data_IF_154629246245
#
_entry.id   IF_154629246245
#
_cell.length_a   1.000
_cell.length_b   1.000
_cell.length_c   1.000
_cell.angle_alpha   90.00
_cell.angle_beta   90.00
_cell.angle_gamma   90.00
#
_symmetry.space_group_name_H-M   'P 1'
#
loop_
_entity.id
_entity.type
_entity.pdbx_description
1 polymer ?
#
# COMPACT_ATOMS: atom_id res chain seq x y z
N UNK A 1 -15.42 -43.75 -12.62
CA UNK A 1 -14.21 -43.12 -13.12
C UNK A 1 -13.63 -41.96 -11.96
N UNK A 2 -12.45 -42.74 -10.94
CA UNK A 2 -12.01 -41.72 -10.23
C UNK A 2 -11.40 -40.47 -11.48
N UNK A 3 -11.42 -39.11 -10.96
CA UNK A 3 -10.78 -38.25 -11.64
C UNK A 3 -9.48 -38.47 -11.32
N UNK A 4 -8.64 -38.50 -12.08
CA UNK A 4 -7.15 -38.50 -12.56
C UNK A 4 -6.59 -37.29 -12.85
N UNK A 5 -6.82 -36.58 -11.87
CA UNK A 5 -6.16 -35.07 -11.91
C UNK A 5 -4.18 -35.52 -12.17
N UNK A 6 -3.72 -35.38 -12.88
CA UNK A 6 -2.26 -35.74 -13.49
C UNK A 6 -1.20 -35.21 -12.82
N UNK A 7 -0.98 -36.20 -12.02
CA UNK A 7 0.45 -36.24 -11.29
C UNK A 7 0.96 -35.01 -11.15
N UNK A 8 2.20 -34.69 -10.09
CA UNK A 8 2.29 -33.52 -10.02
C UNK A 8 4.03 -33.37 -10.67
N UNK A 9 3.72 -34.19 -11.70
CA UNK A 9 5.31 -34.71 -12.39
C UNK A 9 5.72 -33.73 -13.80
N UNK A 10 5.31 -32.96 -13.94
CA UNK A 10 5.91 -32.06 -15.18
C UNK A 10 6.23 -30.49 -13.92
N UNK A 11 5.82 -30.11 -13.06
CA UNK A 11 6.44 -29.20 -12.55
C UNK A 11 7.74 -28.87 -12.42
N UNK A 12 8.76 -30.10 -12.07
CA UNK A 12 9.93 -30.03 -12.08
C UNK A 12 10.59 -30.47 -13.08
N UNK A 13 10.98 -29.62 -14.63
CA UNK A 13 12.09 -29.63 -15.25
C UNK A 13 12.91 -28.48 -15.07
N UNK A 14 12.37 -27.29 -14.51
CA UNK A 14 13.23 -26.53 -14.25
C UNK A 14 13.78 -26.61 -12.71
N UNK A 15 15.00 -26.15 -12.24
CA UNK A 15 16.33 -26.45 -11.51
C UNK A 15 15.50 -24.90 -10.86
N UNK A 16 14.44 -24.86 -9.99
CA UNK A 16 14.63 -23.73 -8.94
C UNK A 16 15.47 -23.49 -8.35
N UNK A 17 16.95 -24.07 -8.00
CA UNK A 17 17.72 -24.18 -7.39
C UNK A 17 18.55 -23.17 -7.53
N UNK A 18 18.74 -23.08 -9.03
CA UNK A 18 19.58 -22.14 -10.11
C UNK A 18 19.26 -20.69 -9.94
N UNK A 19 17.92 -20.57 -9.73
CA UNK A 19 17.70 -18.98 -8.86
C UNK A 19 18.51 -18.60 -8.10
N UNK A 20 19.15 -19.78 -7.09
CA UNK A 20 19.72 -18.72 -5.90
C UNK A 20 21.14 -18.75 -6.03
N UNK A 21 20.99 -18.85 -7.04
CA UNK A 21 23.12 -18.41 -7.65
C UNK A 21 23.61 -17.45 -7.62
N UNK A 22 22.73 -16.51 -8.57
CA UNK A 22 22.95 -14.95 -8.48
C UNK A 22 22.67 -14.77 -6.52
N UNK A 23 21.80 -15.04 -5.79
CA UNK A 23 21.29 -14.75 -4.51
C UNK A 23 22.12 -13.84 -3.40
N UNK A 24 24.20 -14.54 -3.92
CA UNK A 24 24.44 -14.41 -2.83
C UNK A 24 26.10 -14.23 -3.05
N UNK A 25 26.29 -13.64 -4.55
CA UNK A 25 26.99 -12.97 -5.17
C UNK A 25 27.46 -11.51 -4.22
N UNK A 26 28.83 -10.55 -4.46
CA UNK A 26 29.07 -9.45 -4.11
C UNK A 26 28.26 -8.72 -4.70
N UNK A 27 27.86 -7.51 -4.31
CA UNK A 27 27.16 -6.43 -5.02
C UNK A 27 28.60 -5.40 -5.44
N UNK A 28 29.46 -5.44 -5.12
CA UNK A 28 30.70 -5.12 -5.75
C UNK A 28 30.89 -5.81 -7.60
N UNK A 29 30.60 -7.31 -7.42
CA UNK A 29 30.48 -7.83 -8.37
C UNK A 29 29.58 -7.58 -9.87
N UNK A 30 27.83 -7.44 -9.49
CA UNK A 30 27.23 -7.46 -9.66
C UNK A 30 27.19 -5.83 -10.25
N UNK A 31 27.44 -4.95 -9.24
CA UNK A 31 27.72 -3.41 -9.83
C UNK A 31 28.95 -3.42 -10.64
N UNK A 32 29.78 -4.10 -10.73
CA UNK A 32 30.87 -3.95 -12.10
C UNK A 32 30.45 -4.86 -13.21
N UNK A 33 29.30 -5.58 -13.27
CA UNK A 33 28.46 -6.44 -14.09
C UNK A 33 27.76 -5.18 -14.65
N UNK A 34 27.05 -4.73 -14.03
CA UNK A 34 26.07 -3.58 -14.38
C UNK A 34 26.30 -2.10 -15.12
N UNK A 35 27.77 -2.00 -14.68
CA UNK A 35 28.34 -0.72 -15.11
C UNK A 35 29.13 -0.88 -16.55
N UNK A 36 29.21 -2.11 -17.12
CA UNK A 36 29.59 -2.73 -18.10
C UNK A 36 28.98 -2.08 -19.16
N UNK A 37 27.67 -2.59 -19.13
CA UNK A 37 26.71 -2.60 -19.89
C UNK A 37 26.40 -1.30 -20.45
N UNK A 38 26.79 -0.05 -19.62
CA UNK A 38 26.30 1.33 -19.63
C UNK A 38 25.55 1.72 -20.79
N UNK A 39 23.89 1.48 -21.21
CA UNK A 39 23.07 1.85 -22.15
C UNK A 39 22.84 3.11 -22.86
N UNK A 40 23.41 4.18 -22.18
CA UNK A 40 23.07 5.20 -22.64
C UNK A 40 24.09 6.19 -23.10
N UNK A 41 24.30 6.47 -24.04
CA UNK A 41 25.22 7.71 -24.36
C UNK A 41 25.22 9.02 -24.04
N UNK A 42 25.89 9.83 -24.09
CA UNK A 42 26.10 11.32 -23.57
C UNK A 42 24.63 11.73 -24.43
N UNK A 43 24.57 12.01 -25.31
CA UNK A 43 23.11 12.72 -26.24
C UNK A 43 21.67 12.14 -25.10
N UNK A 44 21.64 11.01 -24.91
CA UNK A 44 20.71 9.97 -24.38
C UNK A 44 20.28 10.44 -22.82
N UNK A 45 21.76 10.61 -22.25
CA UNK A 45 21.92 11.20 -20.75
C UNK A 45 21.44 12.01 -20.88
N UNK A 46 21.79 13.23 -21.76
CA UNK A 46 21.45 14.52 -21.13
C UNK A 46 19.69 15.14 -21.61
N UNK A 47 19.21 14.15 -22.38
CA UNK A 47 17.34 14.14 -22.59
C UNK A 47 17.04 13.48 -21.42
N UNK A 48 17.75 12.66 -20.33
CA UNK A 48 16.96 11.95 -19.40
C UNK A 48 17.22 12.35 -17.93
N UNK A 49 18.38 13.45 -18.43
CA UNK A 49 18.80 14.53 -17.56
C UNK A 49 17.80 15.76 -17.45
N UNK A 50 17.33 15.84 -18.31
CA UNK A 50 16.61 17.16 -18.86
C UNK A 50 15.38 16.72 -18.04
N UNK A 51 14.73 15.81 -18.78
CA UNK A 51 13.28 14.92 -18.43
C UNK A 51 13.11 15.36 -16.73
N UNK A 52 14.28 14.20 -16.17
CA UNK A 52 14.27 14.48 -14.90
C UNK A 52 14.19 15.67 -14.03
N UNK A 53 14.84 16.14 -14.33
CA UNK A 53 14.99 17.93 -13.95
C UNK A 53 13.41 18.81 -14.14
N UNK A 54 12.81 18.34 -15.14
CA UNK A 54 11.15 18.57 -15.75
C UNK A 54 10.47 18.53 -14.41
N UNK A 55 10.28 17.30 -14.34
CA UNK A 55 9.90 16.17 -13.42
C UNK A 55 9.78 16.67 -12.34
N UNK A 56 11.02 16.96 -11.98
CA UNK A 56 11.64 17.12 -10.13
C UNK A 56 11.11 18.93 -9.95
N UNK A 57 11.58 19.34 -11.41
CA UNK A 57 10.58 20.91 -10.93
C UNK A 57 9.01 21.16 -10.81
N UNK A 58 8.14 20.57 -11.66
CA UNK A 58 7.15 20.25 -11.88
C UNK A 58 6.31 20.06 -10.38
N UNK A 59 6.94 18.79 -9.87
CA UNK A 59 6.02 18.30 -8.85
C UNK A 59 6.74 19.79 -7.82
N UNK A 60 7.77 19.92 -7.62
CA UNK A 60 7.92 21.16 -6.93
C UNK A 60 7.06 22.20 -6.85
N UNK A 61 6.98 22.69 -7.90
CA UNK A 61 5.72 23.69 -8.11
C UNK A 61 4.37 23.15 -7.44
N UNK A 62 4.11 22.16 -8.07
CA UNK A 62 3.02 21.72 -7.67
C UNK A 62 2.70 21.66 -5.62
N UNK A 63 3.40 20.91 -5.14
CA UNK A 63 3.97 20.59 -4.11
C UNK A 63 4.17 22.09 -3.20
N UNK A 64 4.25 23.55 -3.98
CA UNK A 64 3.73 24.59 -3.26
C UNK A 64 1.96 25.36 -2.82
N UNK A 65 1.80 24.61 -3.29
CA UNK A 65 -0.06 24.52 -3.52
C UNK A 65 -0.43 23.40 -2.39
N UNK A 66 0.58 22.43 -1.60
CA UNK A 66 -0.12 21.86 -0.78
C UNK A 66 -0.59 22.60 0.56
N UNK A 67 -1.73 21.67 0.85
CA UNK A 67 -2.63 21.66 1.74
C UNK A 67 -2.08 21.44 3.44
N UNK A 68 -3.02 21.90 4.51
CA UNK A 68 -2.90 21.37 6.05
C UNK A 68 -2.13 19.94 6.27
N UNK A 69 -2.25 18.81 5.59
CA UNK A 69 -1.79 17.71 5.31
C UNK A 69 -0.41 17.12 4.79
N UNK A 70 -0.15 17.97 4.36
CA UNK A 70 1.43 17.81 3.35
C UNK A 70 2.14 18.88 4.78
N UNK A 71 1.86 19.49 5.14
CA UNK A 71 2.57 20.70 6.13
C UNK A 71 2.98 19.60 7.17
N UNK A 72 1.56 19.07 7.88
CA UNK A 72 1.90 18.21 8.99
C UNK A 72 2.50 16.44 8.77
N UNK A 73 2.75 16.06 7.78
CA UNK A 73 3.65 15.02 7.26
C UNK A 73 4.93 15.81 7.00
N UNK A 74 5.36 17.10 6.79
CA UNK A 74 6.84 17.62 7.03
C UNK A 74 7.00 18.18 8.34
N UNK A 75 6.26 18.56 8.99
CA UNK A 75 6.73 18.41 10.50
C UNK A 75 6.81 17.13 11.40
N UNK A 76 6.26 16.29 11.05
CA UNK A 76 6.10 14.38 11.45
C UNK A 76 6.98 13.86 10.47
N UNK A 77 7.82 14.47 9.76
CA UNK A 77 8.43 13.54 8.74
C UNK A 77 9.01 12.05 8.89
N UNK A 78 8.49 11.01 8.00
CA UNK A 78 8.69 10.08 8.26
C UNK A 78 10.68 9.25 8.40
N UNK A 79 10.76 10.33 8.51
CA UNK A 79 12.54 9.76 9.30
C UNK A 79 12.62 9.96 10.85
N UNK A 80 11.42 10.47 11.10
CA UNK A 80 11.63 10.81 12.09
C UNK A 80 11.16 9.85 13.63
N UNK A 81 10.93 9.70 14.83
CA UNK A 81 10.59 8.27 15.25
C UNK A 81 8.71 8.41 15.80
N UNK A 82 8.30 9.62 15.59
CA UNK A 82 7.56 10.53 16.34
C UNK A 82 6.66 10.04 14.52
N UNK A 83 6.90 9.89 13.40
CA UNK A 83 6.23 10.11 12.26
C UNK A 83 6.24 8.68 11.66
N UNK A 84 6.99 8.14 12.18
CA UNK A 84 6.88 6.41 12.15
C UNK A 84 5.75 6.11 13.14
N UNK A 85 5.55 6.76 14.36
CA UNK A 85 4.52 6.02 15.37
C UNK A 85 3.38 6.40 14.62
N UNK A 86 3.21 7.82 14.19
CA UNK A 86 1.63 8.42 13.49
C UNK A 86 1.47 7.68 12.60
N UNK A 87 2.35 6.96 11.74
CA UNK A 87 2.09 6.58 10.18
C UNK A 87 1.67 4.55 10.87
N UNK A 88 1.71 4.34 11.96
CA UNK A 88 2.12 2.83 12.86
C UNK A 88 0.33 2.95 13.29
N UNK A 89 0.11 4.15 14.10
CA UNK A 89 -0.83 4.66 14.47
C UNK A 89 -2.23 4.67 13.49
N UNK A 90 -1.91 5.31 12.52
CA UNK A 90 -3.12 5.56 11.26
C UNK A 90 -3.05 4.34 10.48
N UNK A 91 -2.03 3.34 10.36
CA UNK A 91 -2.48 2.08 9.29
C UNK A 91 -3.39 1.15 10.31
N UNK A 92 -3.03 0.81 11.90
CA UNK A 92 -3.59 0.34 12.85
C UNK A 92 -5.47 0.94 13.21
N UNK A 93 -5.27 1.82 12.61
CA UNK A 93 -6.56 3.00 13.27
C UNK A 93 -7.43 2.68 11.88
N UNK A 94 -6.96 2.13 10.91
CA UNK A 94 -7.33 2.37 9.59
C UNK A 94 -8.08 0.61 9.83
N UNK A 95 -6.84 -0.30 9.54
CA UNK A 95 -7.84 -1.62 9.68
C UNK A 95 -8.40 -1.73 11.04
N UNK A 96 -9.00 -1.05 11.91
CA UNK A 96 -9.74 -1.22 12.97
C UNK A 96 -10.76 -0.67 12.96
N UNK A 97 -12.04 -1.63 12.34
CA UNK A 97 -13.59 -1.18 12.04
C UNK A 97 -13.99 -0.95 13.39
N UNK A 98 -13.82 -1.51 14.35
CA UNK A 98 -14.69 -1.28 15.17
C UNK A 98 -14.14 0.44 16.13
N UNK A 99 -15.13 0.96 15.76
CA UNK A 99 -14.46 2.57 16.52
C UNK A 99 -14.16 2.48 18.32
N UNK A 100 -14.64 1.55 19.27
CA UNK A 100 -14.25 0.98 20.47
C UNK A 100 -12.73 0.62 20.31
N UNK A 101 -12.53 -0.22 19.94
CA UNK A 101 -11.19 -0.47 19.79
C UNK A 101 -10.19 0.29 19.10
N UNK A 102 -10.67 1.37 18.08
CA UNK A 102 -9.82 2.43 17.46
C UNK A 102 -9.20 3.26 18.61
N UNK A 103 -10.40 3.88 19.84
CA UNK A 103 -10.60 4.92 20.51
C UNK A 103 -9.35 4.32 21.72
N UNK A 104 -9.57 2.91 21.93
CA UNK A 104 -8.54 1.95 22.50
C UNK A 104 -7.11 2.13 22.37
N UNK A 105 -7.07 1.28 21.16
CA UNK A 105 -5.58 1.93 20.21
C UNK A 105 -4.98 3.32 20.52
N UNK A 106 -6.06 4.25 20.20
CA UNK A 106 -5.20 5.80 20.53
C UNK A 106 -5.17 6.01 21.70
N UNK A 107 -5.89 5.60 22.78
CA UNK A 107 -5.72 5.82 24.30
C UNK A 107 -4.26 5.24 24.24
N UNK A 108 -4.27 3.73 24.13
CA UNK A 108 -2.86 3.06 24.25
C UNK A 108 -1.49 3.60 23.83
N UNK A 109 -1.72 4.40 22.78
CA UNK A 109 -0.53 4.85 21.79
C UNK A 109 0.10 6.13 22.17
N UNK A 110 -1.14 6.74 22.32
CA UNK A 110 -0.99 8.36 22.60
C UNK A 110 -0.53 8.86 24.28
N UNK A 111 -1.01 7.99 25.17
CA UNK A 111 -0.85 8.08 26.28
C UNK A 111 0.99 8.09 26.63
N UNK A 112 1.92 7.10 26.40
CA UNK A 112 2.86 6.94 26.30
C UNK A 112 3.90 7.62 25.71
N UNK A 113 3.50 8.69 24.57
CA UNK A 113 4.21 9.68 24.02
C UNK A 113 4.52 11.06 24.51
N UNK A 114 5.70 11.67 24.63
CA UNK A 114 5.35 12.89 25.66
C UNK A 114 5.17 13.90 23.69
N UNK A 115 3.95 13.75 23.10
CA UNK A 115 3.69 14.64 21.97
C UNK A 115 3.82 16.44 22.64
N UNK A 116 3.21 16.72 23.77
CA UNK A 116 3.16 17.85 23.99
C UNK A 116 4.13 18.66 23.89
N UNK A 117 5.78 17.82 24.69
CA UNK A 117 7.22 18.63 24.40
C UNK A 117 7.53 18.95 23.26
N UNK A 118 7.07 18.35 22.20
CA UNK A 118 7.24 18.67 20.77
C UNK A 118 6.06 19.89 20.14
N UNK A 119 5.57 20.35 21.03
CA UNK A 119 4.16 21.63 20.53
C UNK A 119 4.96 22.97 20.84
N UNK A 120 6.13 23.22 20.56
CA UNK A 120 7.09 24.64 21.01
C UNK A 120 8.11 25.04 19.82
N UNK A 121 8.82 23.90 18.98
CA UNK A 121 9.91 24.54 18.54
C UNK A 121 9.71 24.78 17.00
N UNK A 122 8.39 25.37 16.65
CA UNK A 122 8.56 26.45 15.39
C UNK A 122 8.46 27.97 15.81
N UNK A 123 9.25 28.39 15.18
CA UNK A 123 9.39 30.03 15.71
C UNK A 123 8.03 30.84 15.37
N UNK A 124 6.68 30.02 15.37
CA UNK A 124 5.68 31.11 14.42
C UNK A 124 4.08 29.83 14.92
N UNK A 125 3.92 30.22 16.51
CA UNK A 125 2.98 29.90 17.33
C UNK A 125 1.34 30.15 16.62
N UNK A 126 0.95 30.89 15.91
CA UNK A 126 -0.08 31.36 15.15
C UNK A 126 -0.25 30.20 14.06
N UNK A 127 0.55 29.82 13.77
CA UNK A 127 0.35 28.61 12.56
C UNK A 127 -0.10 26.97 12.66
N UNK A 128 0.38 27.21 14.15
CA UNK A 128 0.03 25.59 14.65
C UNK A 128 -1.51 25.79 15.24
N UNK A 129 -2.07 26.81 15.97
CA UNK A 129 -3.25 27.05 16.41
C UNK A 129 -4.56 27.28 15.37
N UNK A 130 -4.18 27.43 14.19
CA UNK A 130 -5.02 27.58 13.10
C UNK A 130 -5.28 26.40 12.10
N UNK A 131 -3.58 25.63 12.31
CA UNK A 131 -3.34 24.46 11.72
C UNK A 131 -4.37 23.39 12.52
N UNK A 132 -4.70 23.29 13.69
CA UNK A 132 -5.49 22.25 14.59
C UNK A 132 -7.02 22.81 14.71
N UNK A 133 -7.20 24.03 14.90
CA UNK A 133 -8.52 24.68 14.63
C UNK A 133 -9.19 24.52 13.23
N UNK A 134 -8.12 24.15 11.82
CA UNK A 134 -8.72 24.05 10.88
C UNK A 134 -8.87 22.46 10.45
N UNK A 135 -8.50 21.25 11.15
CA UNK A 135 -8.02 19.84 11.51
C UNK A 135 -8.99 19.61 12.13
N UNK A 136 -9.55 20.04 13.35
CA UNK A 136 -10.75 19.98 14.39
C UNK A 136 -11.92 20.20 13.13
N UNK A 137 -12.28 21.62 12.73
CA UNK A 137 -13.35 21.81 12.42
C UNK A 137 -13.94 22.12 10.82
N UNK A 138 -12.62 22.14 9.80
CA UNK A 138 -12.88 22.25 8.34
C UNK A 138 -13.16 23.48 8.44
N UNK A 139 -13.30 24.74 9.06
CA UNK A 139 -13.18 25.99 8.81
C UNK A 139 -11.67 26.94 9.59
N UNK A 140 -11.75 27.84 8.93
CA UNK A 140 -10.73 29.07 9.52
C UNK A 140 -11.69 29.85 11.04
N UNK A 141 -10.79 29.82 12.00
CA UNK A 141 -11.30 29.92 13.17
C UNK A 141 -10.94 31.22 13.48
N UNK A 142 -11.24 32.35 12.74
CA UNK A 142 -10.98 33.90 13.41
C UNK A 142 -10.54 33.68 14.85
N UNK A 143 -9.52 34.58 15.34
CA UNK A 143 -9.65 34.48 16.75
C UNK A 143 -10.56 35.44 17.54
N UNK A 144 -11.43 35.51 18.45
CA UNK A 144 -11.89 36.19 19.04
C UNK A 144 -11.40 37.47 20.16
N UNK A 145 -11.95 38.87 19.50
CA UNK A 145 -10.72 40.11 19.93
C UNK A 145 -11.09 40.16 21.38
N UNK A 146 -11.16 39.22 22.20
CA UNK A 146 -11.28 38.88 23.72
C UNK A 146 -10.15 38.31 24.28
N UNK A 147 -9.26 37.57 22.85
CA UNK A 147 -8.01 37.04 23.48
C UNK A 147 -6.38 38.17 23.01
N UNK A 148 -6.93 38.84 22.91
CA UNK A 148 -5.81 40.64 22.69
C UNK A 148 -5.63 41.11 23.80
N UNK A 149 -6.43 40.79 25.15
CA UNK A 149 -6.64 41.31 26.52
C UNK A 149 -5.87 40.48 27.83
N UNK A 150 -6.10 39.09 27.60
CA UNK A 150 -5.12 38.51 28.38
C UNK A 150 -4.92 37.14 27.78
N UNK A 151 -3.65 36.99 27.16
CA UNK A 151 -3.13 36.16 26.33
C UNK A 151 -2.72 35.07 27.08
N UNK A 152 -1.97 35.43 28.56
CA UNK A 152 -1.71 34.03 29.41
C UNK A 152 -3.20 33.47 30.13
N UNK A 153 -4.07 34.17 30.49
CA UNK A 153 -5.54 33.52 31.30
C UNK A 153 -5.95 32.82 30.40
N UNK A 154 -6.10 33.35 28.80
CA UNK A 154 -6.51 32.33 27.93
C UNK A 154 -5.80 31.03 27.91
N UNK A 155 -4.50 31.31 27.45
CA UNK A 155 -3.97 29.93 27.63
C UNK A 155 -4.08 29.13 28.17
N UNK A 156 -3.80 29.49 29.49
CA UNK A 156 -3.88 28.87 30.66
C UNK A 156 -5.12 28.02 30.75
N UNK A 157 -6.70 28.66 30.62
CA UNK A 157 -7.66 28.26 30.43
C UNK A 157 -7.95 27.43 29.50
N UNK A 158 -7.19 27.44 28.16
CA UNK A 158 -7.02 26.62 26.89
C UNK A 158 -6.35 25.01 26.86
N UNK A 159 -4.67 25.24 27.74
CA UNK A 159 -4.34 24.44 28.19
C UNK A 159 -4.81 23.35 29.23
N UNK A 160 -5.59 23.95 30.07
CA UNK A 160 -6.66 23.27 30.98
C UNK A 160 -8.12 22.52 30.37
N UNK A 161 -8.46 23.19 28.96
CA UNK A 161 -9.69 23.09 28.36
C UNK A 161 -9.49 22.51 26.95
N UNK A 162 -7.95 21.98 26.53
CA UNK A 162 -7.62 21.36 25.50
C UNK A 162 -7.42 20.00 26.15
N UNK A 163 -8.22 19.33 26.79
CA UNK A 163 -8.04 17.54 27.01
C UNK A 163 -7.65 16.60 26.12
N UNK A 164 -7.14 16.01 26.61
CA UNK A 164 -7.01 14.34 26.04
C UNK A 164 -7.82 14.20 24.99
N UNK A 165 -9.58 14.53 24.98
CA UNK A 165 -10.51 14.23 24.16
C UNK A 165 -10.03 14.83 23.20
N UNK A 166 -9.89 16.27 23.29
CA UNK A 166 -9.37 17.28 21.90
C UNK A 166 -8.44 17.02 20.99
N UNK A 167 -7.68 16.53 21.52
CA UNK A 167 -6.09 16.33 20.67
C UNK A 167 -6.22 14.79 20.28
N UNK A 168 -6.66 14.07 20.61
CA UNK A 168 -7.27 12.64 20.16
C UNK A 168 -8.34 12.64 19.02
N UNK A 169 -9.49 13.76 19.15
CA UNK A 169 -10.19 14.16 17.89
C UNK A 169 -9.64 14.41 16.86
N UNK A 170 -8.51 15.63 17.08
CA UNK A 170 -7.67 15.74 15.88
C UNK A 170 -7.08 15.38 15.37
N UNK A 171 -6.07 14.18 16.16
CA UNK A 171 -4.98 12.71 16.01
C UNK A 171 -5.97 11.99 14.78
N UNK A 172 -7.17 11.47 15.27
CA UNK A 172 -8.09 10.76 14.30
C UNK A 172 -8.67 11.44 13.21
N UNK A 173 -8.73 12.52 13.44
CA UNK A 173 -9.24 13.58 12.04
C UNK A 173 -8.38 13.08 11.05
N UNK A 174 -6.58 13.92 11.76
CA UNK A 174 -5.25 13.71 10.73
C UNK A 174 -5.36 12.46 9.89
N UNK A 175 -5.74 11.63 10.56
CA UNK A 175 -5.40 9.69 10.09
C UNK A 175 -6.69 9.58 9.28
N UNK A 176 -7.82 10.21 9.33
CA UNK A 176 -8.95 9.69 8.57
C UNK A 176 -7.95 10.01 7.52
N UNK A 177 -7.67 11.85 6.98
CA UNK A 177 -7.45 12.52 6.30
C UNK A 177 -6.41 11.98 5.53
N UNK A 178 -5.33 11.62 6.12
CA UNK A 178 -4.12 10.63 5.61
C UNK A 178 -4.54 9.24 4.96
N UNK A 179 -5.62 8.76 5.82
CA UNK A 179 -6.30 7.40 4.92
C UNK A 179 -6.73 7.48 3.91
N UNK A 180 -7.69 8.77 3.29
CA UNK A 180 -7.97 9.04 2.44
C UNK A 180 -7.24 9.13 0.73
N UNK A 181 -5.83 9.49 1.39
CA UNK A 181 -4.57 9.85 0.74
C UNK A 181 -3.78 8.28 0.73
N UNK A 182 -4.07 7.45 1.11
CA UNK A 182 -3.19 6.38 1.02
C UNK A 182 -4.39 4.99 0.49
N UNK A 183 -5.64 5.52 1.08
CA UNK A 183 -6.70 3.83 0.25
C UNK A 183 -7.16 4.77 -0.50
N UNK A 184 -7.50 4.66 -1.81
CA UNK A 184 -8.58 5.27 -2.62
C UNK A 184 -10.22 5.08 -2.83
N UNK A 185 -10.46 4.08 -1.97
CA UNK A 185 -11.84 3.98 -1.79
C UNK A 185 -11.91 2.71 -0.60
N UNK A 186 -12.85 3.03 0.54
CA UNK A 186 -13.29 2.10 1.18
C UNK A 186 -13.73 0.64 1.08
N UNK A 187 -14.50 0.85 -0.47
CA UNK A 187 -14.74 -0.69 -1.16
C UNK A 187 -14.29 -0.22 -2.72
N UNK A 188 -14.57 -1.28 -3.34
CA UNK A 188 -13.79 -1.50 -4.58
C UNK A 188 -14.72 -0.63 -5.34
N UNK A 189 -16.11 0.01 -5.39
CA UNK A 189 -17.00 0.49 -6.15
C UNK A 189 -16.84 1.97 -5.39
N UNK A 190 -16.48 2.15 -4.62
CA UNK A 190 -15.96 3.86 -3.87
C UNK A 190 -15.32 4.59 -4.93
N UNK A 191 -13.63 3.06 -5.17
CA UNK A 191 -11.89 3.73 -5.28
C UNK A 191 -12.60 3.46 -7.37
N UNK A 192 -13.26 2.89 -7.30
CA UNK A 192 -13.63 2.73 -9.27
C UNK A 192 -14.48 3.98 -9.37
N UNK A 193 -15.37 4.43 -8.43
CA UNK A 193 -15.69 6.10 -8.43
C UNK A 193 -14.96 7.10 -8.19
N UNK A 194 -14.06 7.08 -7.55
CA UNK A 194 -12.83 7.81 -7.71
C UNK A 194 -11.63 7.87 -8.68
N UNK A 195 -11.37 6.57 -9.31
CA UNK A 195 -10.51 6.69 -10.48
C UNK A 195 -11.52 7.20 -11.40
N UNK A 196 -12.31 6.68 -11.83
CA UNK A 196 -13.14 7.67 -12.92
C UNK A 196 -13.15 9.41 -12.59
N UNK A 197 -13.62 9.43 -11.78
CA UNK A 197 -13.62 11.10 -11.68
C UNK A 197 -12.38 12.07 -11.67
N UNK A 198 -11.36 11.21 -11.32
CA UNK A 198 -9.71 11.52 -11.41
C UNK A 198 -9.20 11.30 -12.65
N UNK A 199 -9.77 10.60 -13.60
CA UNK A 199 -9.16 9.75 -15.11
C UNK A 199 -7.84 8.54 -14.68
N UNK A 200 -7.95 8.42 -13.29
CA UNK A 200 -7.00 6.82 -13.23
C UNK A 200 -6.99 6.12 -13.99
N UNK A 201 -5.95 5.40 -14.36
CA UNK A 201 -6.03 4.10 -14.93
C UNK A 201 -5.21 3.26 -13.43
N UNK A 202 -5.86 2.53 -12.59
CA UNK A 202 -5.77 1.77 -11.80
C UNK A 202 -5.42 -0.06 -11.75
N UNK A 203 -4.30 -0.24 -10.74
CA UNK A 203 -4.30 -1.64 -10.30
C UNK A 203 -4.55 -1.50 -8.94
N UNK A 204 -5.51 -2.46 -8.68
CA UNK A 204 -6.18 -2.21 -7.25
C UNK A 204 -5.40 -3.42 -5.98
N UNK A 205 -4.65 -2.67 -5.45
CA UNK A 205 -4.53 -3.72 -3.91
C UNK A 205 -5.13 -3.64 -2.64
N UNK A 206 -5.77 -4.62 -2.48
CA UNK A 206 -6.89 -4.78 -1.19
C UNK A 206 -6.54 -5.06 -0.10
N UNK A 207 -5.19 -4.76 0.37
CA UNK A 207 -4.34 -4.29 1.99
C UNK A 207 -4.52 -5.94 2.22
N UNK A 208 -4.98 -7.18 1.79
CA UNK A 208 -4.70 -8.08 2.13
C UNK A 208 -3.33 -8.99 2.05
N UNK A 209 -2.88 -9.26 3.15
CA UNK A 209 -1.36 -9.98 3.49
C UNK A 209 -1.37 -11.13 4.70
N UNK A 210 -0.68 -11.96 4.56
CA UNK A 210 0.01 -12.58 5.57
C UNK A 210 -1.18 -13.11 6.25
N UNK A 211 -2.42 -13.94 5.89
CA UNK A 211 -3.43 -14.93 6.33
C UNK A 211 -2.18 -16.25 7.83
N UNK A 212 -3.18 -15.55 8.80
CA UNK A 212 -3.01 -15.92 9.73
C UNK A 212 -4.00 -17.42 10.32
N UNK A 213 -5.47 -17.53 9.80
CA UNK A 213 -5.89 -18.16 9.89
C UNK A 213 -6.71 -18.74 9.00
N UNK A 214 -7.30 -20.42 8.14
CA UNK A 214 -8.00 -20.56 7.46
C UNK A 214 -9.40 -19.44 7.50
N UNK A 215 -9.57 -19.15 8.16
CA UNK A 215 -10.82 -18.20 8.19
C UNK A 215 -10.13 -16.68 7.57
N UNK A 216 -9.43 -16.59 7.59
CA UNK A 216 -8.51 -14.98 7.01
C UNK A 216 -8.64 -15.64 5.43
N UNK A 217 -8.28 -16.32 5.08
CA UNK A 217 -7.20 -17.03 3.58
C UNK A 217 -8.68 -16.85 3.34
N UNK A 218 -9.81 -17.62 3.66
CA UNK A 218 -11.08 -17.38 3.08
C UNK A 218 -11.54 -15.85 3.01
N UNK A 219 -11.04 -15.17 3.94
CA UNK A 219 -12.06 -13.89 3.53
C UNK A 219 -11.24 -12.94 2.63
N UNK A 220 -10.07 -13.53 2.08
CA UNK A 220 -9.62 -12.48 1.66
C UNK A 220 -9.50 -12.89 -0.03
N UNK A 221 -9.94 -14.18 0.28
CA UNK A 221 -10.23 -15.01 -1.21
C UNK A 221 -11.62 -14.18 -2.07
N UNK A 222 -12.12 -14.30 -1.17
CA UNK A 222 -13.75 -14.02 -1.03
C UNK A 222 -13.72 -12.11 -1.25
N UNK A 223 -12.67 -11.22 -0.46
CA UNK A 223 -12.55 -9.98 -0.84
C UNK A 223 -11.87 -9.51 -2.49
N UNK A 224 -11.08 -10.62 -2.95
CA UNK A 224 -10.62 -10.83 -4.32
C UNK A 224 -11.72 -10.63 -4.85
N UNK A 225 -12.56 -12.05 -4.82
CA UNK A 225 -13.62 -12.51 -6.01
C UNK A 225 -14.54 -11.53 -5.71
N UNK A 226 -14.79 -10.67 -5.02
CA UNK A 226 -15.66 -9.66 -5.23
C UNK A 226 -14.97 -8.29 -5.89
N UNK A 227 -14.13 -8.64 -5.43
CA UNK A 227 -13.43 -6.93 -6.16
C UNK A 227 -13.30 -7.78 -7.92
N UNK A 228 -12.68 -8.33 -7.95
CA UNK A 228 -12.49 -8.98 -9.92
C UNK A 228 -14.21 -9.31 -10.44
N UNK A 229 -15.34 -9.11 -9.41
CA UNK A 229 -16.96 -8.83 -10.01
C UNK A 229 -16.63 -7.62 -10.45
N UNK A 230 -16.74 -6.82 -9.17
CA UNK A 230 -17.16 -5.40 -9.77
C UNK A 230 -16.01 -4.97 -10.71
N UNK A 231 -14.93 -5.14 -11.00
CA UNK A 231 -14.27 -4.80 -11.84
C UNK A 231 -14.56 -5.35 -13.48
N UNK A 232 -14.63 -6.95 -13.26
CA UNK A 232 -15.60 -6.95 -14.64
C UNK A 232 -16.77 -6.57 -15.20
N UNK A 233 -17.52 -5.31 -14.60
CA UNK A 233 -18.52 -4.91 -14.36
C UNK A 233 -17.93 -3.44 -15.47
N UNK A 234 -16.78 -2.82 -15.01
CA UNK A 234 -16.63 -2.07 -16.23
C UNK A 234 -15.13 -1.84 -16.74
N UNK A 235 -14.75 -3.22 -16.92
CA UNK A 235 -13.82 -3.45 -17.94
C UNK A 235 -14.33 -3.39 -19.58
N UNK A 236 -13.71 -3.18 -20.50
CA UNK A 236 -14.71 -3.18 -21.79
C UNK A 236 -13.05 -2.88 -22.55
N UNK A 237 -12.04 -2.41 -22.21
CA UNK A 237 -10.82 -2.41 -23.26
C UNK A 237 -9.58 -3.47 -22.79
N UNK A 238 -9.61 -4.70 -22.22
CA UNK A 238 -8.99 -5.69 -22.33
C UNK A 238 -8.01 -5.22 -20.75
N UNK A 239 -6.78 -6.23 -20.91
CA UNK A 239 -5.97 -5.96 -20.20
C UNK A 239 -4.91 -4.93 -19.65
N UNK A 240 -4.51 -4.37 -20.58
CA UNK A 240 -3.69 -2.90 -20.61
C UNK A 240 -4.32 -1.53 -20.75
N UNK A 241 -5.99 -1.92 -20.78
CA UNK A 241 -6.20 -0.40 -21.10
C UNK A 241 -7.68 -0.36 -20.00
N UNK A 242 -7.80 -1.58 -19.08
CA UNK A 242 -8.56 -1.28 -18.01
C UNK A 242 -7.88 -1.63 -16.76
N UNK A 243 -8.72 -1.23 -15.63
CA UNK A 243 -8.67 -1.63 -14.34
C UNK A 243 -8.11 -2.97 -14.12
N UNK A 244 -6.98 -3.24 -13.29
CA UNK A 244 -6.38 -4.65 -12.93
C UNK A 244 -6.69 -4.75 -11.05
N UNK A 245 -6.18 -5.65 -10.96
CA UNK A 245 -6.00 -6.26 -9.19
C UNK A 245 -4.59 -6.90 -9.22
N UNK A 246 -4.23 -6.43 -8.02
CA UNK A 246 -3.37 -7.30 -7.67
C UNK A 246 -3.23 -7.95 -6.46
N UNK A 247 -2.78 -9.42 -5.94
CA UNK A 247 -3.16 -10.86 -5.30
C UNK A 247 -1.93 -10.60 -4.49
N UNK A 248 -1.98 -10.81 -3.34
CA UNK A 248 -0.95 -11.35 -2.75
C UNK A 248 -1.40 -12.84 -2.29
N UNK A 249 0.12 -13.79 -2.37
CA UNK A 249 -0.24 -15.25 -2.22
C UNK A 249 -0.19 -15.61 -0.97
N UNK A 250 0.24 -14.81 -0.03
CA UNK A 250 0.52 -15.04 1.49
C UNK A 250 -0.89 -14.56 2.07
N UNK A 251 -2.25 -14.11 1.41
CA UNK A 251 -3.30 -13.55 2.19
C UNK A 251 -4.25 -14.84 1.48
N UNK A 252 -3.77 -15.83 0.39
CA UNK A 252 -4.59 -17.07 0.14
C UNK A 252 -4.11 -17.86 0.95
N UNK A 253 -3.20 -18.25 2.03
CA UNK A 253 -2.94 -19.19 2.66
C UNK A 253 -1.90 -18.85 3.53
N UNK A 254 -2.29 -19.21 5.25
CA UNK A 254 -1.92 -19.17 6.00
C UNK A 254 -0.54 -19.46 6.60
N UNK A 255 0.32 -20.95 5.66
CA UNK A 255 1.27 -21.45 5.89
C UNK A 255 2.05 -21.51 4.50
N UNK A 256 1.90 -20.46 3.80
CA UNK A 256 2.43 -19.57 2.39
C UNK A 256 4.39 -19.93 2.44
N UNK A 257 4.83 -21.24 2.77
CA UNK A 257 6.64 -21.30 3.03
C UNK A 257 6.80 -22.34 2.40
N UNK A 258 8.15 -22.13 1.97
CA UNK A 258 8.97 -23.24 1.14
C UNK A 258 8.90 -24.46 1.55
N UNK A 259 9.16 -24.46 3.17
CA UNK A 259 8.66 -25.76 3.80
C UNK A 259 7.23 -26.73 3.50
N UNK A 260 6.36 -25.94 3.19
CA UNK A 260 4.74 -26.26 3.09
C UNK A 260 4.51 -26.23 1.59
N UNK A 261 5.42 -26.46 0.72
CA UNK A 261 5.06 -26.69 -0.87
C UNK A 261 4.15 -27.54 -1.55
N UNK A 262 3.84 -28.21 -0.60
CA UNK A 262 2.62 -29.50 -0.76
C UNK A 262 1.76 -28.89 -0.77
N UNK A 263 1.64 -28.76 0.73
CA UNK A 263 0.24 -27.62 1.50
C UNK A 263 -0.11 -26.28 0.59
N UNK A 264 0.75 -25.82 -0.23
CA UNK A 264 0.54 -24.60 -0.67
C UNK A 264 -0.20 -25.22 -2.32
N UNK A 265 0.42 -26.27 -2.84
CA UNK A 265 -0.33 -26.80 -3.81
C UNK A 265 -1.52 -27.21 -3.76
N UNK A 266 -1.95 -27.87 -2.45
CA UNK A 266 -3.19 -28.50 -1.91
C UNK A 266 -4.23 -27.21 -1.76
N UNK A 267 -3.80 -26.15 -0.78
CA UNK A 267 -4.83 -25.59 -0.21
C UNK A 267 -4.32 -23.98 -0.79
N UNK A 268 -3.60 -23.37 -1.29
CA UNK A 268 -3.26 -22.01 -1.99
C UNK A 268 -3.79 -22.15 -3.33
N UNK A 269 -3.17 -23.22 -4.27
CA UNK A 269 -2.75 -22.85 -5.31
C UNK A 269 -4.46 -23.16 -6.08
N UNK A 270 -5.84 -23.85 -5.30
CA UNK A 270 -7.06 -24.18 -6.15
C UNK A 270 -7.68 -22.34 -5.88
N UNK A 271 -7.42 -21.82 -5.04
CA UNK A 271 -8.15 -20.55 -4.50
C UNK A 271 -7.74 -19.39 -5.38
N UNK A 272 -6.43 -19.54 -5.73
CA UNK A 272 -5.68 -18.62 -6.89
C UNK A 272 -5.98 -18.87 -7.98
N UNK A 273 -5.81 -20.12 -8.37
CA UNK A 273 -6.86 -20.31 -10.07
C UNK A 273 -7.85 -20.44 -9.68
N UNK A 274 -9.19 -20.09 -8.72
CA UNK A 274 -10.35 -19.50 -9.03
C UNK A 274 -10.49 -18.59 -9.77
N UNK A 275 -9.57 -17.50 -8.93
CA UNK A 275 -9.48 -15.93 -8.70
C UNK A 275 -8.68 -15.67 -10.21
N UNK A 276 -7.93 -16.19 -10.83
CA UNK A 276 -7.34 -16.00 -11.96
C UNK A 276 -7.95 -16.55 -13.26
N UNK A 277 -8.90 -17.33 -13.14
CA UNK A 277 -9.78 -17.92 -14.05
C UNK A 277 -11.13 -16.76 -13.90
N UNK A 278 -11.33 -16.01 -12.99
CA UNK A 278 -12.88 -15.11 -13.19
C UNK A 278 -11.91 -13.70 -13.24
N UNK A 279 -10.78 -13.78 -13.37
CA UNK A 279 -10.68 -12.63 -14.40
C UNK A 279 -9.60 -12.62 -15.56
N UNK A 280 -9.38 -13.95 -15.91
CA UNK A 280 -9.64 -13.74 -17.42
C UNK A 280 -10.71 -14.44 -18.33
N UNK A 281 -11.50 -14.46 -17.42
CA UNK A 281 -13.12 -14.31 -17.98
C UNK A 281 -13.70 -12.70 -17.79
N UNK A 282 -13.49 -11.66 -17.40
CA UNK A 282 -13.20 -10.75 -16.99
C UNK A 282 -12.60 -9.60 -17.96
N UNK A 283 -11.68 -10.38 -18.73
CA UNK A 283 -10.44 -9.93 -19.67
C UNK A 283 -9.63 -8.85 -19.01
N UNK A 284 -9.45 -9.08 -17.56
CA UNK A 284 -8.64 -7.96 -16.81
C UNK A 284 -7.69 -7.93 -16.38
N UNK A 285 -6.49 -7.15 -16.36
CA UNK A 285 -4.92 -7.85 -15.19
C UNK A 285 -5.00 -8.05 -14.04
N UNK A 286 -4.28 -9.17 -13.90
CA UNK A 286 -4.36 -10.14 -12.44
C UNK A 286 -2.77 -10.20 -12.50
N UNK A 287 -2.45 -9.36 -11.51
CA UNK A 287 -0.88 -9.30 -11.18
C UNK A 287 -0.30 -9.86 -9.68
N UNK A 288 0.36 -10.93 -9.86
CA UNK A 288 0.71 -11.23 -8.59
C UNK A 288 1.70 -10.68 -7.98
N UNK A 289 1.56 -10.10 -6.87
CA UNK A 289 2.40 -9.42 -6.00
C UNK A 289 4.02 -10.40 -5.55
N UNK A 290 4.87 -9.28 -5.52
CA UNK A 290 6.42 -9.60 -5.38
C UNK A 290 6.25 -10.02 -3.33
N UNK A 291 6.46 -10.69 -2.56
CA UNK A 291 6.48 -10.52 -1.66
C UNK A 291 8.23 -10.94 -0.87
N UNK A 292 8.32 -11.48 -0.29
CA UNK A 292 9.48 -11.76 0.81
C UNK A 292 10.12 -12.72 -0.17
N UNK A 293 12.14 -12.35 0.08
CA UNK A 293 13.04 -13.04 -0.83
C UNK A 293 12.77 -14.43 -0.77
N UNK A 294 12.44 -15.09 0.36
CA UNK A 294 12.48 -16.62 0.39
C UNK A 294 11.15 -16.83 0.06
N UNK A 295 10.30 -16.75 -1.09
CA UNK A 295 8.84 -16.79 -1.32
C UNK A 295 9.47 -16.88 -3.14
N UNK A 296 10.15 -16.32 -3.46
CA UNK A 296 10.31 -16.46 -4.88
C UNK A 296 10.33 -17.18 -5.36
N UNK A 297 11.40 -18.40 -5.09
CA UNK A 297 11.45 -19.55 -5.80
C UNK A 297 9.82 -20.41 -5.89
N UNK A 298 9.27 -20.32 -4.64
CA UNK A 298 7.67 -20.98 -4.30
C UNK A 298 6.95 -20.06 -5.17
N UNK A 299 6.74 -19.10 -5.33
CA UNK A 299 5.65 -18.04 -6.02
C UNK A 299 5.88 -18.05 -7.74
N UNK A 300 7.28 -18.29 -7.86
CA UNK A 300 7.40 -18.98 -9.60
C UNK A 300 6.73 -20.34 -9.57
N UNK A 301 7.08 -20.86 -8.81
CA UNK A 301 6.32 -22.39 -8.95
C UNK A 301 4.93 -22.51 -9.17
N UNK A 302 4.30 -21.19 -8.09
CA UNK A 302 2.93 -21.56 -8.60
C UNK A 302 2.53 -21.06 -9.56
N UNK A 303 3.21 -19.72 -10.01
CA UNK A 303 3.05 -19.22 -11.07
C UNK A 303 3.44 -20.27 -12.80
N UNK A 304 4.05 -21.02 -12.69
CA UNK A 304 4.54 -21.86 -13.79
C UNK A 304 3.29 -22.29 -13.91
N UNK A 305 2.51 -23.27 -12.89
CA UNK A 305 1.56 -24.26 -13.08
C UNK A 305 0.44 -23.79 -13.14
N UNK A 306 0.23 -22.35 -12.92
CA UNK A 306 -0.55 -21.36 -13.11
C UNK A 306 -0.59 -20.87 -14.72
N UNK A 307 0.09 -20.40 -15.05
CA UNK A 307 -0.03 -20.26 -16.86
C UNK A 307 0.14 -21.46 -17.64
N UNK A 308 0.18 -22.86 -17.06
CA UNK A 308 -0.20 -23.78 -17.95
C UNK A 308 -1.80 -24.57 -17.82
N UNK A 309 -2.79 -23.38 -16.68
CA UNK A 309 -4.19 -23.91 -16.79
C UNK A 309 -4.83 -23.74 -17.98
N UNK A 310 -5.29 -24.64 -18.66
CA UNK A 310 -5.60 -24.58 -19.86
C UNK A 310 -7.36 -23.32 -20.13
N UNK A 311 -7.86 -23.21 -18.41
CA UNK A 311 -8.97 -22.51 -18.53
C UNK A 311 -8.35 -21.20 -18.87
N UNK A 312 -7.15 -20.77 -18.37
CA UNK A 312 -6.77 -19.00 -18.80
C UNK A 312 -6.07 -19.00 -20.54
N UNK A 313 -6.31 -20.49 -21.41
CA UNK A 313 -6.53 -20.33 -22.50
C UNK A 313 -5.07 -19.11 -23.13
N UNK A 314 -5.85 -18.22 -23.90
CA UNK A 314 -4.80 -17.01 -24.83
C UNK A 314 -5.41 -15.73 -23.47
N UNK A 315 -5.24 -15.80 -22.11
CA UNK A 315 -5.59 -14.52 -22.15
C UNK A 315 -4.39 -13.90 -21.61
N UNK A 316 -4.22 -12.69 -21.85
CA UNK A 316 -2.74 -12.26 -21.57
C UNK A 316 -2.43 -11.09 -20.37
N UNK A 317 -3.63 -11.53 -20.00
CA UNK A 317 -3.65 -10.36 -18.57
C UNK A 317 -3.09 -10.63 -16.74
N UNK A 318 -2.53 -12.12 -16.88
CA UNK A 318 -1.61 -12.57 -15.96
C UNK A 318 -0.49 -11.70 -16.11
N UNK A 319 0.37 -11.39 -14.82
CA UNK A 319 0.92 -10.78 -14.79
C UNK A 319 2.05 -10.92 -13.41
N UNK A 320 2.97 -10.71 -12.95
CA UNK A 320 3.93 -10.90 -12.16
C UNK A 320 5.10 -9.43 -11.47
N UNK A 321 4.90 -9.01 -10.75
CA UNK A 321 6.16 -8.08 -9.60
C UNK A 321 7.06 -8.65 -9.64
N UNK A 322 7.76 -8.14 -10.12
CA UNK A 322 9.55 -8.27 -10.33
C UNK A 322 9.97 -7.52 -9.70
N UNK A 323 10.91 -7.37 -8.25
CA UNK A 323 11.54 -6.76 -7.54
C UNK A 323 13.50 -6.05 -7.85
N UNK A 324 13.45 -5.25 -8.58
CA UNK A 324 14.83 -4.94 -8.99
C UNK A 324 15.73 -4.61 -7.79
N UNK A 325 15.83 -4.72 -6.64
CA UNK A 325 16.52 -4.41 -5.93
C UNK A 325 16.96 -6.07 -5.22
N UNK A 326 16.54 -7.03 -5.60
CA UNK A 326 17.14 -8.82 -5.83
C UNK A 326 17.82 -8.86 -6.68
N UNK A 327 19.13 -9.54 -6.64
CA UNK A 327 20.28 -9.55 -7.14
C UNK A 327 19.10 -10.70 -7.92
N UNK A 328 18.39 -11.44 -8.30
CA UNK A 328 17.50 -12.48 -8.80
C UNK A 328 16.79 -12.46 -10.21
#
# INVERSE_FOLDING_TARGET
>A
MPDASPAPSALFSFDWDSLDTEKYLSDAEICARLLRDNPLDDQTRAVVRAEAESLVRATRKAAQRQGVVESFLKEFSLGTREGLALMCLAEALLRTPDEATRDQLIAEKITPADWASHLGHSDNWFVNASTWGLMLTGRIIDVDDSAKKDLKGYLHGLTQRVGEPVIRAAVAQAIRIMGEQFVLGRTIEDALKRAKKEGYLCSFDMLGEGARTEADALHYADAYAGAITALAKVATGGPEADHGISVKLSALYSRYEAVRTEDVFEHLYPRLKRLAVQAAKANINFTLDAEETDRLALSLKVLDRLCREPELGDWKGLGLAVQAYQKR
#
